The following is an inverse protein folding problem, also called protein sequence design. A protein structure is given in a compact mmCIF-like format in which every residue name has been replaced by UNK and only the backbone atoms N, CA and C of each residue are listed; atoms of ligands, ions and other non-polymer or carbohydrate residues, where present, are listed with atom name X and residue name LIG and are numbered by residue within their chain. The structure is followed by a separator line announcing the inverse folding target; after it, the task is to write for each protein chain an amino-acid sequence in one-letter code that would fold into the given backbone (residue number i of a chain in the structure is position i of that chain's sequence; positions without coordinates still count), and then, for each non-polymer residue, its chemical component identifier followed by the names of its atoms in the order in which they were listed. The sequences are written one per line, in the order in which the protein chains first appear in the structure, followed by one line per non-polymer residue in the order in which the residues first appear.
data_IF_440770610283
#
_entry.id   IF_440770610283
#
_cell.length_a   1.000
_cell.length_b   1.000
_cell.length_c   1.000
_cell.angle_alpha   90.00
_cell.angle_beta   90.00
_cell.angle_gamma   90.00
#
_symmetry.space_group_name_H-M   'P 1'
#
loop_
_entity.id
_entity.type
_entity.pdbx_description
1 polymer ?
#
# COMPACT_ATOMS: atom_id res chain seq x y z
N UNK A 1 19.95 7.46 -6.66
CA UNK A 1 20.32 6.17 -5.77
C UNK A 1 20.18 4.72 -6.49
N UNK A 2 20.90 3.79 -6.21
CA UNK A 2 20.98 2.79 -7.08
C UNK A 2 19.70 2.06 -7.30
N UNK A 3 19.39 1.25 -8.37
CA UNK A 3 18.09 0.40 -8.39
C UNK A 3 18.44 -0.76 -9.13
N UNK A 4 18.94 -1.81 -8.23
CA UNK A 4 19.29 -3.09 -9.00
C UNK A 4 18.36 -3.71 -9.21
N UNK A 5 17.11 -3.99 -8.51
CA UNK A 5 16.25 -5.16 -8.46
C UNK A 5 15.16 -4.44 -9.93
N UNK A 6 15.81 -5.43 -10.49
CA UNK A 6 14.62 -5.32 -12.04
C UNK A 6 13.84 -6.09 -12.21
N UNK A 7 12.22 -5.77 -12.63
CA UNK A 7 11.13 -6.68 -13.37
C UNK A 7 11.21 -7.45 -14.24
N UNK A 8 11.33 -8.79 -14.61
CA UNK A 8 11.01 -9.77 -15.44
C UNK A 8 10.09 -9.04 -16.64
N UNK A 9 8.84 -9.12 -15.90
CA UNK A 9 7.53 -9.27 -16.59
C UNK A 9 7.86 -7.55 -17.42
N UNK A 10 8.57 -6.20 -16.64
CA UNK A 10 8.25 -5.27 -17.52
C UNK A 10 9.22 -4.08 -17.18
N UNK A 11 10.41 -4.23 -16.97
CA UNK A 11 11.43 -3.93 -16.88
C UNK A 11 12.16 -2.71 -15.75
N UNK A 12 10.97 -2.06 -14.77
CA UNK A 12 11.13 -1.30 -14.06
C UNK A 12 11.86 -2.15 -12.88
N UNK A 13 12.96 -1.21 -12.31
CA UNK A 13 13.46 -1.25 -11.27
C UNK A 13 13.26 -0.65 -10.08
N UNK A 14 13.56 -1.27 -8.66
CA UNK A 14 13.44 -0.87 -7.71
C UNK A 14 15.14 -0.72 -6.52
N UNK A 15 15.07 -0.16 -5.80
CA UNK A 15 16.16 0.28 -5.13
C UNK A 15 15.99 -1.07 -3.87
N UNK A 16 14.68 -1.62 -3.70
CA UNK A 16 14.77 -2.14 -2.51
C UNK A 16 13.94 -3.60 -3.18
N UNK A 17 14.86 -4.87 -2.86
CA UNK A 17 14.20 -5.97 -3.50
C UNK A 17 12.66 -6.38 -3.03
N UNK A 18 11.94 -6.34 -1.41
CA UNK A 18 10.72 -6.30 -1.00
C UNK A 18 9.68 -5.24 -1.81
N UNK A 19 10.51 -4.44 -2.81
CA UNK A 19 9.64 -3.19 -3.67
C UNK A 19 8.94 -4.16 -4.95
N UNK A 20 9.99 -4.25 -4.90
CA UNK A 20 10.10 -5.83 -6.38
C UNK A 20 9.11 -6.70 -6.08
N UNK A 21 9.05 -7.00 -5.38
CA UNK A 21 7.88 -7.98 -4.49
C UNK A 21 6.62 -8.05 -4.79
N UNK A 22 6.80 -7.02 -4.09
CA UNK A 22 5.31 -6.34 -4.31
C UNK A 22 4.81 -5.86 -5.65
N UNK A 23 5.16 -5.67 -5.99
CA UNK A 23 5.35 -5.13 -7.58
C UNK A 23 4.72 -6.41 -8.49
N UNK A 24 5.49 -7.13 -8.23
CA UNK A 24 5.14 -8.41 -8.68
C UNK A 24 3.47 -9.53 -8.42
N UNK A 25 3.81 -9.03 -7.36
CA UNK A 25 2.50 -9.58 -6.63
C UNK A 25 1.26 -8.62 -7.37
N UNK A 26 1.55 -7.11 -7.98
CA UNK A 26 0.53 -6.77 -8.59
C UNK A 26 0.33 -7.67 -9.97
N UNK A 27 1.24 -7.61 -10.28
CA UNK A 27 1.25 -8.43 -12.08
C UNK A 27 0.49 -10.10 -11.74
N UNK A 28 0.52 -10.56 -10.77
CA UNK A 28 -0.21 -11.30 -10.15
C UNK A 28 -1.16 -11.76 -9.98
N UNK A 29 -2.02 -9.97 -9.63
CA UNK A 29 -3.25 -9.71 -9.22
C UNK A 29 -3.03 -10.17 -7.75
N UNK A 30 -2.39 -10.64 -6.85
CA UNK A 30 -2.39 -11.18 -5.25
C UNK A 30 -2.54 -9.91 -4.85
N UNK A 31 -3.40 -10.10 -4.00
CA UNK A 31 -4.10 -9.20 -3.05
C UNK A 31 -4.34 -10.36 -1.37
N UNK A 32 -3.48 -10.54 -0.73
CA UNK A 32 -3.38 -11.10 0.71
C UNK A 32 -4.14 -10.17 1.43
N UNK A 33 -4.25 -9.34 1.87
CA UNK A 33 -4.84 -8.60 2.41
C UNK A 33 -5.96 -8.06 2.34
N UNK A 34 -7.10 -8.50 3.30
CA UNK A 34 -8.40 -8.73 3.25
C UNK A 34 -9.16 -7.99 4.12
N UNK A 35 -9.80 -6.81 3.73
CA UNK A 35 -10.56 -5.99 4.88
C UNK A 35 -11.71 -6.90 5.69
N UNK A 36 -11.72 -7.37 6.79
CA UNK A 36 -12.83 -8.20 7.75
C UNK A 36 -14.10 -7.33 7.72
N UNK A 37 -13.68 -6.01 7.48
CA UNK A 37 -15.76 -5.06 7.31
C UNK A 37 -15.93 -5.28 5.77
N UNK A 38 -15.32 -5.49 4.78
CA UNK A 38 -16.29 -5.40 3.74
C UNK A 38 -16.31 -6.44 2.38
N UNK A 39 -14.71 -7.19 2.91
CA UNK A 39 -14.27 -7.95 2.09
C UNK A 39 -13.35 -7.87 0.93
N UNK A 40 -12.71 -6.12 0.41
CA UNK A 40 -12.23 -5.78 0.03
C UNK A 40 -10.46 -6.54 0.09
N UNK A 41 -9.64 -6.55 -0.96
CA UNK A 41 -8.42 -7.10 -0.53
C UNK A 41 -7.59 -6.30 -1.33
N UNK A 42 -6.28 -6.29 -0.69
CA UNK A 42 -5.20 -5.07 -0.58
C UNK A 42 -3.67 -6.13 -1.49
N UNK A 43 -3.11 -5.47 -2.12
CA UNK A 43 -1.67 -5.82 -2.29
C UNK A 43 -0.57 -5.73 -0.96
N UNK A 44 -0.60 -4.72 -0.18
CA UNK A 44 -0.11 -4.20 0.76
C UNK A 44 -1.01 -3.92 2.00
N UNK A 45 -0.15 -4.00 3.30
CA UNK A 45 -0.86 -4.12 4.81
C UNK A 45 -1.24 -2.74 4.89
N UNK A 46 -0.23 -1.72 4.26
CA UNK A 46 -0.45 -0.35 4.87
C UNK A 46 -1.91 0.45 4.32
N UNK A 47 -1.92 0.09 2.79
CA UNK A 47 -3.03 0.27 2.59
C UNK A 47 -4.33 -0.68 2.85
N UNK A 48 -4.33 -1.60 3.47
CA UNK A 48 -5.36 -2.52 4.47
C UNK A 48 -5.42 -0.97 5.76
N UNK A 49 -4.60 -1.21 6.34
CA UNK A 49 -4.84 -0.59 7.20
C UNK A 49 -5.41 1.13 6.85
N UNK A 50 -5.19 1.84 6.05
CA UNK A 50 -5.10 2.91 5.28
C UNK A 50 -7.12 2.83 4.91
N UNK A 51 -7.32 1.87 4.55
CA UNK A 51 -8.85 1.30 4.01
C UNK A 51 -9.75 1.27 4.98
N UNK A 52 -8.98 0.79 6.21
CA UNK A 52 -9.84 0.35 7.67
C UNK A 52 -10.14 1.62 8.34
N UNK A 53 -9.74 2.57 8.09
CA UNK A 53 -9.98 4.11 8.74
C UNK A 53 -11.20 4.60 7.82
N UNK A 54 -11.68 4.06 6.91
CA UNK A 54 -12.71 4.65 6.28
C UNK A 54 -13.86 3.90 6.36
N UNK A 55 -13.55 3.07 7.52
CA UNK A 55 -15.11 2.71 8.08
C UNK A 55 -15.01 3.34 9.47
N UNK A 56 -13.96 3.31 10.64
CA UNK A 56 -13.95 3.91 11.76
C UNK A 56 -14.04 5.37 11.40
N UNK A 57 -13.86 6.51 10.77
CA UNK A 57 -13.37 7.70 10.43
C UNK A 57 -12.36 8.07 11.12
N UNK A 58 -11.72 7.27 11.32
CA UNK A 58 -10.41 8.17 12.48
C UNK A 58 -9.55 9.25 11.61
N UNK A 59 -9.35 9.75 11.54
CA UNK A 59 -8.45 11.32 11.73
C UNK A 59 -6.89 11.31 11.66
N UNK A 60 -5.64 10.29 12.08
CA UNK A 60 -4.73 10.77 12.73
C UNK A 60 -3.88 12.07 12.42
N UNK A 61 -4.32 12.52 10.83
CA UNK A 61 -3.42 13.51 11.26
C UNK A 61 -4.20 14.93 11.45
N UNK A 62 -3.63 15.88 12.58
CA UNK A 62 -4.09 17.34 12.54
C UNK A 62 -3.39 18.03 12.47
N UNK A 63 -3.63 19.17 11.67
CA UNK A 63 -2.63 20.29 10.92
C UNK A 63 -3.06 21.15 12.26
N UNK A 64 -1.64 21.32 12.60
CA UNK A 64 -1.60 22.73 14.25
C UNK A 64 -1.80 24.03 13.84
N UNK A 65 -1.89 24.35 12.14
CA UNK A 65 -2.42 25.78 11.99
C UNK A 65 -3.67 25.93 11.86
N UNK A 66 -4.40 25.14 11.25
CA UNK A 66 -5.89 25.40 10.72
C UNK A 66 -6.71 24.25 11.80
N UNK A 67 -6.03 23.43 12.45
CA UNK A 67 -6.92 22.43 13.89
C UNK A 67 -7.62 21.64 12.83
N UNK A 68 -7.81 21.29 11.25
CA UNK A 68 -8.39 20.19 10.47
C UNK A 68 -7.17 19.17 10.52
N UNK A 69 -8.29 17.98 10.77
CA UNK A 69 -7.84 16.53 10.96
C UNK A 69 -8.23 15.47 9.32
N UNK A 70 -7.51 14.68 9.02
CA UNK A 70 -6.78 14.38 7.79
C UNK A 70 -7.14 12.68 8.32
#
# INVERSE_FOLDING_TARGET
GERPYKCPACGKSFSQHSHLLQHQRAHAGIRPYACGQCGKCFGQSSDLINHTRTHTGEKPYKCRQCGRAF
#
